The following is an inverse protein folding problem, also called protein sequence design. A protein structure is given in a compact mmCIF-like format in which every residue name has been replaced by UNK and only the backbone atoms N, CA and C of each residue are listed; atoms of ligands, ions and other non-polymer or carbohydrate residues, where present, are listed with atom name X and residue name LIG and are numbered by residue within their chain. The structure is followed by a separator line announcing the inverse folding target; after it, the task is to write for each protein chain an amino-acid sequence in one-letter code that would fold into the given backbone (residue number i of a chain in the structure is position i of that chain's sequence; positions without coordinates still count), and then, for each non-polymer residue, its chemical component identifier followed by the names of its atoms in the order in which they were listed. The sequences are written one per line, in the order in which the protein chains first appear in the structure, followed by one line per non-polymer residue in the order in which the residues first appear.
data_IF_773441753170
#
_entry.id   IF_773441753170
#
_cell.length_a   1.000
_cell.length_b   1.000
_cell.length_c   1.000
_cell.angle_alpha   90.00
_cell.angle_beta   90.00
_cell.angle_gamma   90.00
#
_symmetry.space_group_name_H-M   'P 1'
#
loop_
_entity.id
_entity.type
_entity.pdbx_description
1 polymer ?
#
# COMPACT_ATOMS: atom_id res chain seq x y z
N UNK A 1 -36.12 -29.44 9.23
CA UNK A 1 -35.67 -28.02 8.68
C UNK A 1 -33.64 -28.75 8.39
N UNK A 2 -33.41 -29.26 7.13
CA UNK A 2 -32.20 -29.59 6.85
C UNK A 2 -31.38 -28.83 7.17
N UNK A 3 -30.36 -28.49 8.12
CA UNK A 3 -29.42 -27.39 7.95
C UNK A 3 -28.05 -28.81 6.90
N UNK A 4 -28.44 -27.88 5.42
CA UNK A 4 -27.64 -27.75 4.46
C UNK A 4 -26.07 -26.76 4.82
N UNK A 5 -25.15 -27.95 4.77
CA UNK A 5 -24.15 -27.18 5.32
C UNK A 5 -23.75 -25.89 3.85
N UNK A 6 -23.83 -24.50 4.50
CA UNK A 6 -23.28 -23.35 3.43
C UNK A 6 -21.81 -23.89 3.09
N UNK A 7 -21.64 -23.94 1.66
CA UNK A 7 -20.90 -23.99 1.07
C UNK A 7 -19.92 -22.96 1.28
N UNK A 8 -18.95 -23.48 1.84
CA UNK A 8 -17.00 -22.30 2.51
C UNK A 8 -16.81 -22.24 0.95
N UNK A 9 -16.99 -21.68 -0.26
CA UNK A 9 -16.88 -21.03 -1.43
C UNK A 9 -16.49 -19.77 -1.07
N UNK A 10 -15.32 -19.73 -1.41
CA UNK A 10 -14.94 -18.53 -1.32
C UNK A 10 -15.86 -17.13 -2.03
N UNK A 11 -16.56 -16.60 -1.17
CA UNK A 11 -17.52 -15.79 -2.24
C UNK A 11 -16.77 -14.86 -2.82
N UNK A 12 -15.65 -14.42 -3.14
CA UNK A 12 -14.96 -13.35 -4.18
C UNK A 12 -14.71 -13.99 -5.89
N UNK A 13 -15.77 -15.08 -6.15
CA UNK A 13 -15.37 -15.77 -7.94
C UNK A 13 -13.85 -15.86 -8.35
N UNK A 14 -12.74 -15.51 -7.26
CA UNK A 14 -11.20 -15.70 -7.46
C UNK A 14 -10.92 -17.24 -7.13
N UNK A 15 -10.93 -18.32 -8.05
CA UNK A 15 -10.83 -19.65 -8.18
C UNK A 15 -9.30 -19.78 -8.72
N UNK A 16 -8.61 -19.49 -9.29
CA UNK A 16 -7.44 -19.44 -10.00
C UNK A 16 -6.47 -18.30 -9.48
N UNK A 17 -4.79 -18.59 -9.40
CA UNK A 17 -4.03 -17.63 -9.42
C UNK A 17 -3.64 -16.61 -10.23
N UNK A 18 -3.99 -15.65 -9.93
CA UNK A 18 -3.91 -14.40 -10.89
C UNK A 18 -2.65 -13.46 -11.18
N UNK A 19 -1.95 -13.16 -12.20
CA UNK A 19 -1.15 -12.69 -12.86
C UNK A 19 -1.17 -11.39 -13.10
N UNK A 20 -0.25 -10.49 -12.66
CA UNK A 20 -0.17 -9.23 -13.08
C UNK A 20 1.02 -8.78 -13.91
N UNK A 21 1.21 -8.65 -15.35
CA UNK A 21 2.14 -8.01 -15.87
C UNK A 21 2.93 -6.52 -15.49
N UNK A 22 4.28 -6.35 -15.26
CA UNK A 22 4.80 -4.86 -14.99
C UNK A 22 4.09 -4.22 -15.19
N UNK A 23 3.50 -4.03 -16.44
CA UNK A 23 2.65 -2.75 -17.56
C UNK A 23 1.12 -3.28 -17.42
N UNK A 24 0.59 -3.91 -16.68
CA UNK A 24 -0.81 -3.90 -16.66
C UNK A 24 -1.87 -3.40 -15.64
N UNK A 25 -1.08 -2.64 -14.93
CA UNK A 25 -1.88 -1.52 -13.85
C UNK A 25 -0.64 -0.22 -14.29
N UNK A 26 -1.37 1.09 -14.29
CA UNK A 26 -0.64 2.24 -14.28
C UNK A 26 0.01 2.63 -13.16
N UNK A 27 1.19 3.42 -12.93
CA UNK A 27 1.45 4.06 -12.41
C UNK A 27 0.77 5.68 -12.41
N UNK A 28 0.30 6.44 -11.15
CA UNK A 28 -0.34 7.65 -10.90
C UNK A 28 0.11 7.95 -10.08
N UNK A 29 0.01 9.11 -9.63
CA UNK A 29 0.39 10.12 -8.60
C UNK A 29 -0.58 11.04 -8.25
N UNK A 30 0.01 11.03 -6.72
CA UNK A 30 -0.85 12.15 -6.25
C UNK A 30 0.26 13.24 -5.12
N UNK A 31 0.47 14.22 -5.99
CA UNK A 31 2.12 15.24 -6.10
C UNK A 31 2.95 14.36 -5.93
N UNK A 32 3.93 14.42 -5.87
CA UNK A 32 5.05 13.42 -5.98
C UNK A 32 5.34 11.90 -5.96
N UNK A 33 4.43 11.77 -4.77
CA UNK A 33 4.03 10.02 -4.58
C UNK A 33 3.59 9.45 -5.79
N UNK A 34 4.17 8.43 -6.14
CA UNK A 34 4.00 7.30 -7.29
C UNK A 34 3.44 6.48 -7.20
N UNK A 35 2.09 6.26 -7.33
CA UNK A 35 1.01 4.85 -6.59
C UNK A 35 1.00 3.49 -8.24
N UNK A 36 1.41 2.52 -7.54
CA UNK A 36 0.58 1.11 -8.62
C UNK A 36 0.32 0.48 -7.41
N UNK A 37 -1.24 0.51 -7.28
CA UNK A 37 -2.30 -0.92 -6.39
C UNK A 37 -2.38 -1.71 -7.50
N UNK A 38 -1.78 -2.94 -6.66
CA UNK A 38 -1.64 -3.99 -7.49
C UNK A 38 -2.63 -5.13 -7.01
N UNK A 39 -3.41 -4.80 -5.32
CA UNK A 39 -4.22 -6.31 -5.16
C UNK A 39 -5.24 -5.52 -3.83
N UNK A 40 -6.14 -5.55 -4.15
CA UNK A 40 -7.14 -5.10 -2.25
C UNK A 40 -7.90 -6.60 -1.89
N UNK A 41 -7.72 -6.75 -0.89
CA UNK A 41 -9.03 -7.74 -0.40
C UNK A 41 -9.47 -6.65 0.83
N UNK A 42 -10.78 -6.48 0.42
CA UNK A 42 -11.48 -5.55 1.16
C UNK A 42 -12.19 -6.62 2.64
N UNK A 43 -12.18 -7.78 2.06
CA UNK A 43 -12.63 -9.25 3.54
C UNK A 43 -11.49 -9.04 4.37
N UNK A 44 -10.29 -8.63 4.00
CA UNK A 44 -9.35 -9.03 5.23
C UNK A 44 -8.47 -7.70 5.60
N UNK A 45 -8.98 -6.18 4.77
CA UNK A 45 -8.51 -5.14 4.99
C UNK A 45 -6.29 -5.20 4.13
N UNK A 46 -6.59 -6.15 3.45
CA UNK A 46 -5.62 -6.17 2.90
C UNK A 46 -4.96 -5.32 1.85
N UNK A 47 -3.87 -4.14 1.54
CA UNK A 47 -4.05 -3.69 0.38
C UNK A 47 -2.40 -3.88 -0.12
N UNK A 48 -2.06 -4.08 -1.15
CA UNK A 48 -0.47 -3.90 -1.57
C UNK A 48 -0.49 -3.38 -2.74
N UNK A 49 0.73 -2.38 -2.41
CA UNK A 49 0.74 -1.85 -4.23
C UNK A 49 2.35 -1.56 -3.67
N UNK A 50 2.92 -1.07 -5.21
CA UNK A 50 4.13 -0.48 -4.90
C UNK A 50 4.38 1.03 -5.34
N UNK A 51 5.03 2.01 -4.28
CA UNK A 51 5.15 3.11 -4.18
C UNK A 51 6.82 3.57 -4.52
N UNK A 52 6.37 4.83 -5.53
CA UNK A 52 7.65 6.03 -5.59
C UNK A 52 7.93 6.71 -5.07
N UNK A 53 9.36 7.28 -4.32
CA UNK A 53 9.17 8.56 -3.35
C UNK A 53 10.61 9.20 -4.22
N UNK A 54 10.71 10.32 -4.52
CA UNK A 54 11.40 11.15 -5.05
C UNK A 54 12.90 11.61 -3.93
N UNK A 55 13.82 11.73 -4.12
CA UNK A 55 14.76 12.11 -3.12
C UNK A 55 13.98 12.81 -2.42
N UNK A 56 14.37 13.11 -1.11
CA UNK A 56 13.97 14.04 -0.44
C UNK A 56 12.80 13.89 0.31
N UNK A 57 11.96 12.83 -0.08
CA UNK A 57 10.70 12.90 0.35
C UNK A 57 10.21 12.52 1.54
N UNK A 58 9.36 13.04 2.37
CA UNK A 58 9.02 12.37 3.73
C UNK A 58 7.21 12.23 3.58
N UNK A 59 7.40 10.94 4.17
CA UNK A 59 5.91 10.94 4.69
C UNK A 59 5.04 11.52 5.59
N UNK A 60 4.05 11.36 6.01
CA UNK A 60 3.33 12.06 7.21
C UNK A 60 3.73 10.89 8.63
N UNK A 61 3.91 11.27 9.42
CA UNK A 61 4.02 10.83 10.76
C UNK A 61 2.37 9.71 10.99
N UNK A 62 2.71 8.74 11.29
CA UNK A 62 1.80 7.38 10.91
C UNK A 62 1.93 6.06 11.63
N UNK A 63 1.11 5.57 12.17
CA UNK A 63 0.93 3.73 12.09
C UNK A 63 0.12 3.10 11.58
N UNK A 64 0.15 2.30 11.52
CA UNK A 64 -1.02 0.71 11.05
C UNK A 64 -1.55 0.35 11.96
N UNK A 65 -2.95 0.10 11.84
CA UNK A 65 -3.93 -0.93 12.88
C UNK A 65 -3.47 -2.17 12.42
N UNK A 66 -3.14 -2.71 11.19
CA UNK A 66 -2.64 -3.55 11.50
C UNK A 66 -0.85 -4.70 10.99
N UNK A 67 -0.53 -5.18 10.87
CA UNK A 67 1.40 -5.45 10.15
C UNK A 67 1.32 -4.94 8.67
N UNK A 68 2.53 -4.82 8.48
CA UNK A 68 3.26 -4.18 6.77
C UNK A 68 4.35 -5.07 7.02
N UNK A 69 4.57 -5.41 5.88
CA UNK A 69 5.63 -6.05 4.91
C UNK A 69 6.13 -4.95 4.07
N UNK A 70 7.35 -4.62 4.44
CA UNK A 70 7.85 -3.86 2.82
C UNK A 70 9.16 -4.61 2.10
N UNK A 71 9.00 -4.30 1.35
CA UNK A 71 10.56 -4.72 0.84
C UNK A 71 10.91 -4.03 -0.86
N UNK A 72 12.21 -3.20 -0.97
CA UNK A 72 12.98 -2.62 -1.51
C UNK A 72 12.93 -3.04 -2.32
N UNK A 73 13.13 -2.30 -3.49
CA UNK A 73 12.82 -2.49 -5.23
C UNK A 73 13.96 -1.67 -5.86
N UNK A 74 14.05 -0.65 -5.37
CA UNK A 74 15.26 0.09 -5.91
C UNK A 74 15.59 1.21 -4.87
N UNK A 75 16.61 2.28 -4.90
CA UNK A 75 16.82 4.00 -4.13
C UNK A 75 17.02 2.50 -2.49
N UNK A 76 17.24 3.95 -1.33
CA UNK A 76 17.20 3.43 -0.21
C UNK A 76 16.06 4.70 0.89
N UNK A 77 15.32 4.18 1.99
CA UNK A 77 15.02 5.04 2.82
C UNK A 77 14.96 4.63 4.25
N UNK A 78 14.26 5.04 5.12
CA UNK A 78 14.02 4.26 6.42
C UNK A 78 13.07 5.49 7.36
N UNK A 79 13.57 5.22 8.84
CA UNK A 79 12.25 5.81 9.35
C UNK A 79 13.28 7.12 10.20
N UNK A 80 12.83 7.82 10.63
CA UNK A 80 13.31 9.13 11.44
C UNK A 80 13.34 8.53 12.83
N UNK A 81 12.40 7.76 13.33
CA UNK A 81 12.48 7.19 14.54
C UNK A 81 13.76 6.14 14.60
N UNK A 82 14.36 5.45 13.79
CA UNK A 82 14.98 4.30 13.63
C UNK A 82 16.52 4.66 12.69
N UNK A 83 17.29 5.84 13.06
CA UNK A 83 18.09 6.00 12.57
C UNK A 83 19.39 5.14 11.76
N UNK A 84 19.40 3.93 12.94
CA UNK A 84 20.91 2.80 12.80
C UNK A 84 20.76 1.49 11.64
N UNK A 85 19.06 1.98 11.14
CA UNK A 85 19.28 1.09 9.97
C UNK A 85 18.66 1.81 8.27
N UNK A 86 19.19 1.30 7.50
CA UNK A 86 18.47 1.90 5.91
C UNK A 86 17.96 1.03 5.03
N UNK A 87 16.85 0.95 4.86
CA UNK A 87 16.35 -0.24 3.41
C UNK A 87 16.67 0.52 1.82
N UNK A 88 17.81 -0.35 1.49
CA UNK A 88 18.38 -0.14 0.26
C UNK A 88 17.64 -1.61 -0.62
N UNK A 89 17.64 -1.37 -2.09
CA UNK A 89 17.20 -2.50 -2.79
C UNK A 89 17.62 -4.05 -2.29
N UNK A 90 16.71 -4.66 -1.98
CA UNK A 90 16.92 -5.81 -1.05
C UNK A 90 16.63 -6.03 0.04
N UNK A 91 15.99 -4.95 0.34
CA UNK A 91 15.70 -5.20 2.35
C UNK A 91 14.52 -5.38 2.35
N UNK A 92 14.04 -6.28 3.60
CA UNK A 92 12.95 -6.33 4.21
C UNK A 92 12.54 -5.95 5.17
N UNK A 93 11.37 -5.40 5.66
CA UNK A 93 11.34 -4.53 6.61
C UNK A 93 9.74 -5.14 7.12
N UNK A 94 9.72 -5.63 8.36
CA UNK A 94 8.19 -5.69 8.79
C UNK A 94 8.29 -4.79 10.35
N UNK A 95 6.66 -4.16 9.77
CA UNK A 95 6.25 -3.30 10.47
C UNK A 95 4.99 -4.25 11.55
N UNK A 96 5.29 -4.08 13.13
CA UNK A 96 3.76 -3.76 14.01
C UNK A 96 3.42 -3.34 13.69
N UNK A 97 1.75 -3.63 13.76
CA UNK A 97 0.63 -2.88 14.39
C UNK A 97 1.07 -2.08 15.41
N UNK A 98 0.74 -0.74 15.43
CA UNK A 98 0.38 0.38 16.04
C UNK A 98 2.09 0.96 16.52
N UNK A 99 3.40 0.48 15.59
CA UNK A 99 4.78 1.29 15.88
C UNK A 99 3.98 2.44 14.95
N UNK A 100 4.68 3.60 15.66
CA UNK A 100 4.76 5.13 15.00
C UNK A 100 5.65 5.27 14.63
N UNK A 101 6.05 5.72 13.19
CA UNK A 101 7.40 6.49 12.43
C UNK A 101 6.43 6.80 10.93
N UNK A 102 7.74 7.79 10.84
CA UNK A 102 8.16 8.46 9.84
C UNK A 102 8.87 8.29 8.81
N UNK A 103 8.35 7.39 7.81
CA UNK A 103 9.38 7.26 6.24
C UNK A 103 10.22 8.41 5.75
N UNK A 104 11.35 8.49 5.43
CA UNK A 104 12.14 9.81 4.78
C UNK A 104 12.89 8.93 3.84
N UNK A 105 13.17 9.71 2.73
CA UNK A 105 14.19 9.38 1.67
C UNK A 105 15.19 10.30 1.53
N UNK A 106 16.24 9.91 1.60
CA UNK A 106 17.47 10.70 1.50
C UNK A 106 17.39 11.83 0.65
N UNK A 107 17.79 12.84 1.16
CA UNK A 107 18.06 13.77 -0.32
C UNK A 107 19.04 13.94 -1.35
N UNK A 108 19.61 12.61 -0.73
CA UNK A 108 20.98 12.53 -1.68
C UNK A 108 20.80 11.24 -2.21
N UNK A 109 19.69 10.79 -2.85
CA UNK A 109 19.80 9.58 -3.38
C UNK A 109 19.82 9.99 -4.67
N UNK A 110 20.24 9.52 -5.89
CA UNK A 110 20.31 9.84 -7.31
C UNK A 110 19.11 9.15 -7.89
N UNK A 111 18.61 8.35 -7.57
CA UNK A 111 17.13 7.76 -8.08
C UNK A 111 15.77 8.20 -6.92
N UNK A 112 15.03 7.62 -8.17
CA UNK A 112 13.84 7.17 -7.20
C UNK A 112 13.75 5.71 -6.21
N UNK A 113 13.24 5.99 -5.33
CA UNK A 113 13.21 4.59 -3.95
C UNK A 113 11.98 4.33 -4.42
N UNK A 114 11.83 3.35 -4.75
CA UNK A 114 10.57 2.15 -5.25
C UNK A 114 10.54 0.86 -3.67
N UNK A 115 9.05 1.07 -3.18
CA UNK A 115 8.81 0.03 -2.53
C UNK A 115 7.92 -0.55 -2.64
N UNK A 116 7.90 -1.81 -2.74
CA UNK A 116 6.71 -2.74 -2.20
C UNK A 116 6.21 -2.93 -0.84
N UNK A 117 4.54 -2.73 -0.58
CA UNK A 117 4.29 -2.83 0.50
C UNK A 117 2.79 -3.69 0.68
N UNK A 118 2.79 -5.01 1.71
CA UNK A 118 1.42 -5.58 1.51
C UNK A 118 1.54 -4.69 3.32
N UNK A 119 -0.24 -4.24 2.95
CA UNK A 119 -0.49 -3.30 4.58
C UNK A 119 -1.80 -4.19 4.93
N UNK A 120 -1.96 -4.87 6.01
CA UNK A 120 -3.08 -5.11 6.79
C UNK A 120 -3.72 -3.47 7.28
N UNK A 121 -4.80 -3.60 7.64
CA UNK A 121 -5.89 -2.90 8.03
C UNK A 121 -5.29 -0.97 8.15
N UNK A 122 -5.51 -0.33 8.70
CA UNK A 122 -5.15 0.98 8.23
C UNK A 122 -4.05 1.81 8.32
N UNK A 123 -4.04 2.64 7.87
CA UNK A 123 -2.85 3.52 8.08
C UNK A 123 -3.49 4.58 8.53
N UNK A 124 -3.19 5.35 9.70
CA UNK A 124 -3.27 6.58 10.25
C UNK A 124 -1.87 7.45 10.62
N UNK A 125 -2.85 8.84 9.92
CA UNK A 125 -1.50 9.91 10.02
C UNK A 125 -2.37 10.61 10.85
N UNK A 126 -0.79 10.79 12.25
CA UNK A 126 -0.58 11.99 13.62
C UNK A 126 -0.05 13.09 12.82
N UNK A 127 -0.61 14.15 13.62
CA UNK A 127 0.20 15.32 13.84
C UNK A 127 1.10 15.05 15.38
N UNK A 128 1.44 16.41 15.11
CA UNK A 128 3.08 16.41 15.99
C UNK A 128 2.58 16.72 17.78
N UNK A 129 0.96 16.82 17.81
CA UNK A 129 0.51 16.27 19.09
C UNK A 129 -0.24 15.08 19.44
N UNK A 130 -0.05 14.25 18.36
CA UNK A 130 -0.46 12.84 18.62
C UNK A 130 -1.75 12.59 17.73
N UNK A 131 -3.07 13.42 17.57
CA UNK A 131 -3.76 13.89 17.17
C UNK A 131 -4.16 13.26 15.29
N UNK A 132 -5.44 12.45 15.32
CA UNK A 132 -5.47 11.87 14.42
C UNK A 132 -5.45 12.72 13.37
N UNK A 133 -5.08 12.88 11.93
CA UNK A 133 -5.62 13.88 10.79
C UNK A 133 -6.21 13.34 9.44
N UNK A 134 -6.20 12.11 9.09
CA UNK A 134 -6.06 10.98 8.17
C UNK A 134 -6.51 9.74 8.60
N UNK A 135 -7.46 9.06 7.75
CA UNK A 135 -7.04 7.66 7.82
C UNK A 135 -7.29 6.98 5.90
N UNK A 136 -6.32 6.07 5.95
CA UNK A 136 -6.29 5.31 4.51
C UNK A 136 -6.25 4.07 4.66
N UNK A 137 -7.54 3.20 4.42
CA UNK A 137 -7.61 1.75 4.51
C UNK A 137 -8.03 1.21 3.08
N UNK A 138 -8.14 -0.23 2.84
CA UNK A 138 -8.35 -0.80 1.77
C UNK A 138 -9.35 -0.71 0.85
N UNK A 139 -10.27 -0.14 1.33
CA UNK A 139 -11.61 0.65 0.73
C UNK A 139 -11.08 2.06 -0.02
N UNK A 140 -10.60 3.06 0.90
CA UNK A 140 -10.46 4.33 0.31
C UNK A 140 -9.14 4.25 -0.31
N UNK A 141 -7.88 3.73 -0.04
CA UNK A 141 -7.10 3.26 -1.63
C UNK A 141 -7.13 3.03 -2.62
N UNK A 142 -8.30 2.23 -2.49
CA UNK A 142 -9.09 1.60 -3.82
C UNK A 142 -9.76 2.79 -4.81
N UNK A 143 -10.71 3.36 -3.85
CA UNK A 143 -11.62 4.57 -4.20
C UNK A 143 -10.55 5.56 -4.69
N UNK A 144 -9.74 6.00 -4.32
CA UNK A 144 -8.30 7.16 -4.99
C UNK A 144 -7.01 6.54 -5.96
N UNK A 145 -7.07 5.82 -5.71
CA UNK A 145 -6.36 5.44 -7.10
C UNK A 145 -7.20 5.05 -8.26
N UNK A 146 -8.40 4.55 -8.53
CA UNK A 146 -9.52 4.98 -9.08
C UNK A 146 -9.57 6.28 -9.94
N UNK A 147 -9.93 7.17 -8.87
CA UNK A 147 -10.19 8.36 -9.26
C UNK A 147 -8.96 8.92 -9.95
N UNK A 148 -7.56 8.73 -9.59
CA UNK A 148 -6.21 9.04 -10.13
C UNK A 148 -6.22 8.42 -11.35
N UNK A 149 -6.41 7.40 -11.72
CA UNK A 149 -6.42 6.69 -12.67
C UNK A 149 -7.41 7.32 -14.01
N UNK A 150 -8.71 7.25 -13.54
CA UNK A 150 -9.56 8.03 -14.24
C UNK A 150 -9.14 9.55 -14.72
N UNK A 151 -9.07 10.18 -13.91
CA UNK A 151 -8.02 11.70 -13.71
C UNK A 151 -7.45 11.75 -14.88
N UNK A 152 -6.01 10.65 -15.11
CA UNK A 152 -5.03 10.43 -15.91
C UNK A 152 -5.72 9.78 -17.26
N UNK A 153 -6.73 9.48 -17.69
CA UNK A 153 -7.19 8.51 -18.51
C UNK A 153 -6.32 7.72 -19.03
N UNK A 154 -6.20 6.44 -17.52
CA UNK A 154 -5.88 5.22 -17.26
C UNK A 154 -6.57 4.08 -17.20
N UNK A 155 -6.42 2.54 -17.54
CA UNK A 155 -7.07 1.69 -17.65
C UNK A 155 -6.91 0.73 -16.12
N UNK A 156 -7.67 0.98 -15.01
CA UNK A 156 -6.99 0.20 -13.75
C UNK A 156 -8.20 -1.14 -13.16
N UNK A 157 -8.66 -1.60 -14.58
CA UNK A 157 -9.54 -2.65 -14.55
C UNK A 157 -8.56 -3.75 -14.18
N UNK A 158 -7.47 -3.91 -14.08
CA UNK A 158 -6.35 -5.20 -13.99
C UNK A 158 -6.15 -4.91 -11.90
N UNK A 159 -6.79 -4.09 -11.36
CA UNK A 159 -6.54 -4.13 -10.13
C UNK A 159 -6.89 -5.53 -9.63
N UNK A 160 -6.55 -6.34 -8.96
CA UNK A 160 -6.82 -7.21 -7.97
C UNK A 160 -8.09 -6.83 -7.14
N UNK A 161 -9.22 -7.25 -6.96
CA UNK A 161 -10.02 -6.90 -6.21
C UNK A 161 -10.51 -7.71 -5.59
N UNK A 162 -10.61 -8.18 -3.96
CA UNK A 162 -11.53 -9.14 -3.35
C UNK A 162 -12.52 -8.59 -2.52
N UNK A 163 -13.99 -8.93 -2.76
CA UNK A 163 -14.85 -8.73 -1.72
C UNK A 163 -15.85 -7.52 -2.27
N UNK A 164 -15.62 -6.74 -3.60
CA UNK A 164 -16.19 -5.57 -4.18
C UNK A 164 -17.37 -6.74 -4.07
N UNK A 165 -18.73 -6.03 -3.88
CA UNK A 165 -20.15 -6.64 -4.76
C UNK A 165 -20.20 -6.75 -6.33
N UNK A 166 -20.68 -8.12 -6.55
CA UNK A 166 -21.10 -8.44 -7.82
C UNK A 166 -22.24 -7.83 -8.42
#
# INVERSE_FOLDING_TARGET
MSNAPVPMVPMHGITEARHLGADEVPWVFAGDLGIKLLHVDLNQGLWVLVNRFPPGYKVQTHYHTGAVFAYTIAGAWGYVEYPHYENRAGSYLFEPAHSVHTLTVPATNDEITEVWFAIYGANVNIDGDGQVIAVTDAQSVLGTYRALCEAAGEDHSKVIVVGEPI
#
